data_IF_458647387448
#
_entry.id   IF_458647387448
#
_cell.length_a   1.000
_cell.length_b   1.000
_cell.length_c   1.000
_cell.angle_alpha   90.00
_cell.angle_beta   90.00
_cell.angle_gamma   90.00
#
_symmetry.space_group_name_H-M   'P 1'
#
loop_
_entity.id
_entity.type
_entity.pdbx_description
1 polymer ?
#
# COMPACT_ATOMS: atom_id res chain seq x y z
N UNK A 1 -12.73 3.91 -89.53
CA UNK A 1 -11.05 3.94 -89.85
C UNK A 1 -10.15 3.72 -89.09
N UNK A 2 -9.67 2.82 -88.08
CA UNK A 2 -8.36 2.32 -88.11
C UNK A 2 -7.70 3.50 -87.28
N UNK A 3 -6.64 3.34 -86.69
CA UNK A 3 -6.41 2.36 -85.88
C UNK A 3 -5.43 2.90 -84.41
N UNK A 4 -5.05 2.33 -83.98
CA UNK A 4 -3.86 1.79 -83.09
C UNK A 4 -2.99 3.28 -82.75
N UNK A 5 -2.31 3.39 -81.22
CA UNK A 5 -1.57 2.27 -80.35
C UNK A 5 -1.16 3.15 -79.43
N UNK A 6 -1.34 3.05 -78.07
CA UNK A 6 -0.51 1.91 -77.29
C UNK A 6 0.71 2.45 -76.37
N UNK A 7 1.03 3.16 -75.70
CA UNK A 7 2.33 2.90 -74.41
C UNK A 7 3.33 3.64 -74.75
N UNK A 8 3.91 4.66 -73.70
CA UNK A 8 3.97 4.34 -72.07
C UNK A 8 5.37 4.52 -71.92
N UNK A 9 5.86 5.61 -70.90
CA UNK A 9 7.28 5.49 -69.70
C UNK A 9 7.46 7.00 -69.61
N UNK A 10 7.75 7.04 -68.34
CA UNK A 10 8.69 7.80 -67.60
C UNK A 10 9.54 8.86 -67.77
N UNK A 11 9.90 10.03 -67.10
CA UNK A 11 9.77 10.07 -65.60
C UNK A 11 11.21 11.49 -64.89
N UNK A 12 10.87 11.87 -63.74
CA UNK A 12 11.91 12.38 -63.10
C UNK A 12 11.49 14.09 -63.39
N UNK A 13 10.97 14.67 -62.23
CA UNK A 13 11.67 14.93 -60.75
C UNK A 13 12.68 16.35 -61.41
N UNK A 14 11.82 17.93 -60.60
CA UNK A 14 12.77 18.41 -60.24
C UNK A 14 12.19 19.49 -59.33
N UNK A 15 12.92 19.91 -57.98
CA UNK A 15 12.62 20.73 -57.31
C UNK A 15 12.88 22.11 -57.29
N UNK A 16 12.07 23.02 -56.45
CA UNK A 16 12.53 23.86 -55.66
C UNK A 16 12.00 24.96 -55.01
N UNK A 17 12.07 24.87 -54.10
CA UNK A 17 11.77 25.83 -52.90
C UNK A 17 11.05 26.78 -52.80
N UNK A 18 9.86 27.16 -51.70
CA UNK A 18 9.94 28.93 -50.87
C UNK A 18 8.73 29.19 -51.00
N UNK A 19 8.27 29.13 -49.36
CA UNK A 19 7.28 29.67 -48.47
C UNK A 19 5.89 29.55 -49.29
N UNK A 20 5.42 28.39 -48.12
CA UNK A 20 3.93 28.68 -47.74
C UNK A 20 3.91 29.29 -46.57
N UNK A 21 3.63 30.81 -46.44
CA UNK A 21 2.92 31.57 -45.50
C UNK A 21 1.10 31.10 -45.46
N UNK A 22 0.35 30.68 -43.94
CA UNK A 22 -1.10 30.93 -44.21
C UNK A 22 -1.58 29.45 -44.50
N UNK A 23 -0.91 28.16 -43.43
CA UNK A 23 -2.15 26.95 -43.23
C UNK A 23 -2.16 27.24 -41.57
N UNK A 24 -3.81 27.61 -41.45
CA UNK A 24 -4.00 28.29 -40.27
C UNK A 24 -3.88 27.07 -39.08
N UNK A 25 -4.04 28.26 -37.57
CA UNK A 25 -4.31 27.90 -36.11
C UNK A 25 -4.63 26.53 -36.29
N UNK A 26 -3.55 25.44 -35.96
CA UNK A 26 -3.99 24.53 -35.05
C UNK A 26 -3.89 24.48 -33.48
N UNK A 27 -5.08 24.54 -32.82
CA UNK A 27 -4.51 24.56 -31.14
C UNK A 27 -3.68 23.20 -30.92
N UNK A 28 -2.93 23.44 -30.55
CA UNK A 28 -1.69 22.26 -29.84
C UNK A 28 -2.57 21.93 -28.37
N UNK A 29 -3.69 21.23 -28.27
CA UNK A 29 -4.35 20.85 -27.56
C UNK A 29 -3.83 19.41 -27.72
N UNK A 30 -3.52 18.66 -26.86
CA UNK A 30 -3.02 17.70 -26.26
C UNK A 30 -1.74 16.73 -27.00
N UNK A 31 -0.92 17.55 -25.91
CA UNK A 31 0.45 16.98 -25.25
C UNK A 31 0.39 16.68 -23.60
N UNK A 32 -0.78 16.55 -22.97
CA UNK A 32 -0.87 16.38 -21.83
C UNK A 32 0.54 16.07 -21.49
N UNK A 33 1.45 17.04 -20.42
CA UNK A 33 2.60 16.24 -19.91
C UNK A 33 1.95 15.23 -19.16
N UNK A 34 2.53 13.88 -19.07
CA UNK A 34 2.59 12.78 -18.62
C UNK A 34 3.31 13.18 -17.28
N UNK A 35 2.66 13.54 -16.53
CA UNK A 35 2.41 13.52 -15.18
C UNK A 35 3.06 12.31 -14.31
N UNK A 36 4.11 12.61 -13.60
CA UNK A 36 4.38 11.36 -12.60
C UNK A 36 3.65 10.75 -11.65
N UNK A 37 3.37 9.59 -11.49
CA UNK A 37 2.25 8.95 -11.10
C UNK A 37 3.15 8.36 -9.59
N UNK A 38 2.40 8.34 -8.50
CA UNK A 38 3.13 7.19 -7.32
C UNK A 38 2.06 5.88 -7.86
N UNK A 39 3.52 4.96 -7.55
CA UNK A 39 2.61 3.64 -7.94
C UNK A 39 2.11 2.79 -6.81
N UNK A 40 2.48 3.37 -5.69
CA UNK A 40 1.28 2.53 -4.77
C UNK A 40 0.02 3.35 -4.58
N UNK A 41 -0.14 4.29 -5.02
CA UNK A 41 -1.67 5.20 -4.60
C UNK A 41 -2.32 5.56 -6.09
N UNK A 42 -1.27 5.50 -7.03
CA UNK A 42 -1.74 5.97 -8.31
C UNK A 42 -2.00 7.56 -8.70
N UNK A 43 -1.73 8.14 -7.09
CA UNK A 43 -1.96 9.65 -7.31
C UNK A 43 -0.75 9.99 -8.10
N UNK A 44 -0.51 11.57 -8.81
CA UNK A 44 0.35 12.27 -9.53
C UNK A 44 1.57 12.59 -8.55
N UNK A 45 2.44 12.26 -8.58
CA UNK A 45 3.79 12.41 -8.05
C UNK A 45 4.95 11.44 -7.74
N UNK A 46 5.71 11.68 -6.98
CA UNK A 46 7.28 11.07 -7.25
C UNK A 46 6.97 9.72 -6.52
N UNK A 47 8.33 8.32 -7.01
CA UNK A 47 8.37 7.03 -5.99
C UNK A 47 9.63 7.50 -5.40
N UNK A 48 9.06 7.94 -4.12
CA UNK A 48 10.49 7.91 -2.88
C UNK A 48 10.96 7.24 -2.72
N UNK A 49 11.68 6.49 -1.58
CA UNK A 49 12.19 5.43 -1.01
C UNK A 49 11.19 4.35 -0.58
N UNK A 50 11.29 3.16 -0.52
CA UNK A 50 10.22 3.01 -0.06
C UNK A 50 10.30 2.40 1.49
N UNK A 51 9.39 2.93 2.28
CA UNK A 51 9.90 2.94 3.39
C UNK A 51 8.48 2.15 4.42
N UNK A 52 8.88 0.81 4.32
CA UNK A 52 8.24 0.41 5.52
C UNK A 52 7.94 0.32 7.30
N UNK A 53 6.93 0.50 7.76
CA UNK A 53 6.73 0.27 9.49
C UNK A 53 6.16 -0.17 9.63
N UNK A 54 6.59 -0.40 10.76
CA UNK A 54 5.91 -1.31 11.64
C UNK A 54 5.28 -0.29 12.97
N UNK A 55 3.57 -0.52 13.25
CA UNK A 55 3.14 0.29 14.27
C UNK A 55 2.45 -0.43 14.72
N UNK A 56 2.28 0.20 15.60
CA UNK A 56 1.31 -0.31 17.04
C UNK A 56 0.19 0.05 16.98
N UNK A 57 -1.02 -0.70 17.30
CA UNK A 57 -2.82 -0.82 16.49
C UNK A 57 -3.52 -1.29 17.60
N UNK A 58 -2.83 -1.23 19.63
CA UNK A 58 -3.76 -1.50 20.34
C UNK A 58 -4.07 0.04 20.96
N UNK A 59 -5.18 -0.33 21.60
CA UNK A 59 -6.05 0.80 22.60
C UNK A 59 -4.99 2.45 22.50
N UNK A 60 -3.72 1.96 23.59
CA UNK A 60 -3.29 2.58 24.13
C UNK A 60 -2.43 3.54 23.28
N UNK A 61 -2.08 2.98 21.66
CA UNK A 61 -1.55 3.41 20.82
C UNK A 61 -2.27 4.65 19.77
N UNK A 62 -3.86 4.67 20.28
CA UNK A 62 -4.40 5.39 19.63
C UNK A 62 -4.27 6.70 20.55
N UNK A 63 -4.30 7.99 19.13
CA UNK A 63 -4.34 8.29 18.10
C UNK A 63 -2.53 7.62 17.43
N UNK A 64 -2.39 6.56 16.27
CA UNK A 64 -1.38 6.93 15.24
C UNK A 64 -0.68 8.05 15.41
N UNK A 65 0.83 8.35 14.40
CA UNK A 65 1.54 9.42 14.35
C UNK A 65 1.67 8.88 12.57
N UNK A 66 1.07 9.91 12.17
CA UNK A 66 1.37 9.49 10.69
C UNK A 66 1.30 8.41 9.76
N UNK A 67 0.22 8.04 9.92
CA UNK A 67 -0.64 6.68 9.38
C UNK A 67 -1.38 7.36 8.12
N UNK A 68 -1.90 8.81 8.26
CA UNK A 68 -2.99 9.06 7.53
C UNK A 68 -1.87 9.38 5.94
N UNK A 69 -0.55 9.52 6.02
CA UNK A 69 0.44 9.99 5.33
C UNK A 69 0.83 8.85 4.36
N UNK A 70 0.53 7.95 4.56
CA UNK A 70 0.85 6.18 4.06
C UNK A 70 0.28 5.76 2.96
N UNK A 71 0.49 5.47 1.58
CA UNK A 71 -0.06 4.58 0.15
C UNK A 71 -0.55 3.87 0.55
N UNK A 72 0.39 2.20 1.62
CA UNK A 72 -0.34 1.35 1.63
C UNK A 72 -0.25 0.98 3.31
N UNK A 73 -1.57 0.10 3.48
CA UNK A 73 -1.19 -0.56 5.03
C UNK A 73 -1.87 -1.49 5.29
N UNK A 74 -0.59 -2.63 5.75
CA UNK A 74 -1.54 -3.52 6.06
C UNK A 74 -2.09 -3.60 7.60
N UNK A 75 -3.30 -4.40 7.49
CA UNK A 75 -3.47 -4.78 9.20
C UNK A 75 -3.10 -6.15 9.22
N UNK A 76 -2.36 -6.69 9.92
CA UNK A 76 -2.47 -8.18 10.41
C UNK A 76 -2.60 -8.44 11.82
N UNK A 77 -3.14 -9.51 11.57
CA UNK A 77 -3.04 -10.70 13.37
C UNK A 77 -1.67 -10.69 14.09
N UNK A 78 -1.68 -10.21 15.14
CA UNK A 78 -0.60 -10.51 16.49
C UNK A 78 -1.11 -10.96 17.63
N UNK A 79 0.29 -11.20 18.31
CA UNK A 79 0.00 -12.10 19.38
C UNK A 79 -1.62 -11.72 20.08
N UNK A 80 -2.01 -12.73 20.79
CA UNK A 80 -3.41 -12.23 21.78
C UNK A 80 -4.71 -11.83 20.24
N UNK A 81 -4.48 -12.13 19.46
CA UNK A 81 -5.87 -12.11 18.46
C UNK A 81 -5.77 -9.73 18.52
N UNK A 82 -5.07 -9.50 18.64
CA UNK A 82 -5.02 -7.87 18.30
C UNK A 82 -4.15 -7.85 16.94
N UNK A 83 -4.11 -6.70 16.39
CA UNK A 83 -3.89 -6.11 15.38
C UNK A 83 -2.78 -5.16 15.53
N UNK A 84 -1.78 -5.17 13.85
CA UNK A 84 -0.76 -4.46 14.05
C UNK A 84 -1.09 -3.67 12.58
N UNK A 85 -0.52 -2.78 12.40
CA UNK A 85 0.24 -2.40 11.22
C UNK A 85 1.49 -2.18 10.63
N UNK A 86 1.37 -2.63 9.44
CA UNK A 86 2.70 -2.14 8.39
C UNK A 86 2.37 -1.62 7.34
N UNK A 87 2.39 -0.08 7.46
CA UNK A 87 2.31 0.78 7.00
C UNK A 87 3.79 0.85 5.95
N UNK A 88 3.34 1.30 4.35
CA UNK A 88 3.98 1.74 3.59
C UNK A 88 4.46 3.58 3.09
N UNK A 89 5.42 4.03 2.83
CA UNK A 89 5.33 5.36 2.05
C UNK A 89 6.59 5.66 1.11
N UNK A 90 5.63 5.50 0.00
CA UNK A 90 6.70 6.49 -1.12
C UNK A 90 6.17 7.76 -2.00
N UNK A 91 5.36 8.38 -1.28
CA UNK A 91 5.03 9.49 -1.71
C UNK A 91 5.53 10.74 -0.81
N UNK A 92 5.27 10.72 0.49
CA UNK A 92 5.25 11.72 1.35
C UNK A 92 5.87 10.86 3.07
N UNK A 93 6.60 11.19 3.47
CA UNK A 93 7.12 10.86 4.63
C UNK A 93 6.28 11.98 5.84
N UNK A 94 5.90 11.68 6.26
CA UNK A 94 4.98 12.22 7.49
C UNK A 94 6.34 12.96 8.93
N UNK A 95 6.21 14.07 9.19
CA UNK A 95 7.32 14.24 10.41
C UNK A 95 8.12 13.58 10.94
N UNK A 96 6.67 13.01 11.57
CA UNK A 96 6.91 11.31 12.64
C UNK A 96 6.01 10.23 12.30
N UNK A 97 6.23 9.07 12.59
CA UNK A 97 5.59 7.91 12.70
C UNK A 97 5.88 7.09 13.73
N UNK A 98 4.31 6.38 14.25
CA UNK A 98 4.29 5.48 15.30
C UNK A 98 2.92 5.62 16.35
N UNK A 99 2.99 4.95 17.53
CA UNK A 99 3.90 4.06 18.15
C UNK A 99 5.13 2.92 17.31
N UNK A 100 6.02 3.13 16.87
CA UNK A 100 6.78 1.77 16.60
C UNK A 100 6.79 0.33 17.12
N UNK A 101 6.52 -0.51 16.62
CA UNK A 101 6.38 -1.73 17.04
C UNK A 101 7.34 -2.99 16.41
N UNK A 102 7.31 -4.31 16.99
CA UNK A 102 8.11 -5.01 17.05
C UNK A 102 7.92 -5.70 15.69
N UNK A 103 8.64 -5.81 15.11
CA UNK A 103 8.25 -7.17 13.61
C UNK A 103 8.18 -8.31 13.90
N UNK A 104 7.16 -8.99 12.88
CA UNK A 104 6.55 -10.14 12.63
C UNK A 104 7.02 -11.32 11.66
N UNK A 105 6.74 -12.37 11.32
CA UNK A 105 7.17 -13.05 10.40
C UNK A 105 6.60 -13.07 9.12
N UNK A 106 5.39 -12.30 8.97
CA UNK A 106 4.52 -12.23 8.13
C UNK A 106 4.90 -10.81 7.41
N UNK A 107 5.69 -10.11 8.25
CA UNK A 107 6.64 -8.92 7.81
C UNK A 107 7.04 -9.25 6.15
N UNK A 108 8.06 -10.39 6.67
CA UNK A 108 9.05 -10.87 5.83
C UNK A 108 8.32 -11.08 4.43
N UNK A 109 7.38 -11.75 4.26
CA UNK A 109 6.23 -12.78 3.25
C UNK A 109 5.80 -11.01 2.45
N UNK A 110 4.99 -10.21 3.30
CA UNK A 110 4.39 -8.90 2.90
C UNK A 110 5.43 -8.17 1.99
N UNK A 111 6.58 -7.90 2.44
CA UNK A 111 7.56 -7.10 1.76
C UNK A 111 8.53 -7.47 0.97
N UNK A 112 8.49 -9.19 0.85
CA UNK A 112 9.63 -9.27 -0.43
C UNK A 112 8.57 -9.04 -1.79
N UNK A 113 7.59 -9.11 -1.83
CA UNK A 113 6.99 -8.38 -3.13
C UNK A 113 7.43 -6.95 -3.46
N UNK A 114 7.85 -6.22 -2.78
CA UNK A 114 8.35 -5.07 -3.01
C UNK A 114 9.72 -4.66 -3.29
N UNK A 115 10.58 -5.96 -3.27
CA UNK A 115 12.31 -5.68 -3.24
C UNK A 115 12.84 -5.42 -1.79
N UNK A 116 14.23 -5.55 -1.70
CA UNK A 116 14.78 -5.25 -0.52
C UNK A 116 14.17 -3.90 0.16
N UNK A 117 12.91 -3.73 1.03
CA UNK A 117 12.45 -2.41 1.43
C UNK A 117 13.46 -1.74 2.48
N UNK A 118 13.51 -0.68 2.96
CA UNK A 118 13.57 -0.06 4.32
C UNK A 118 12.82 -0.24 4.94
N UNK A 119 13.25 -0.92 5.74
CA UNK A 119 12.18 -1.82 7.37
C UNK A 119 12.24 -1.36 8.89
N UNK A 120 11.38 -0.17 9.33
CA UNK A 120 12.06 0.04 10.33
C UNK A 120 10.53 -0.56 11.37
N UNK A 121 10.83 -0.95 12.55
CA UNK A 121 10.29 -1.45 13.69
C UNK A 121 11.68 -1.67 15.05
N UNK A 122 10.64 -1.60 15.97
CA UNK A 122 10.84 -1.13 17.44
C UNK A 122 11.85 -2.97 18.11
N UNK A 123 11.85 -3.59 17.58
CA UNK A 123 12.72 -4.83 18.01
C UNK A 123 11.76 -6.35 17.36
N UNK A 124 11.92 -7.03 17.97
CA UNK A 124 11.32 -8.70 17.36
C UNK A 124 11.73 -9.52 18.26
N UNK A 125 11.03 -11.19 18.29
CA UNK A 125 11.06 -12.01 19.03
C UNK A 125 12.76 -12.62 18.91
N UNK A 126 13.26 -12.34 19.79
CA UNK A 126 14.92 -13.32 19.74
C UNK A 126 15.65 -14.11 18.74
N UNK A 127 14.82 -15.50 18.87
CA UNK A 127 14.86 -16.53 18.08
C UNK A 127 14.22 -16.06 16.28
N UNK A 128 13.26 -15.08 15.72
CA UNK A 128 13.51 -14.46 14.24
C UNK A 128 14.71 -13.67 14.68
N UNK A 129 15.13 -13.08 15.12
CA UNK A 129 16.13 -12.03 14.69
C UNK A 129 17.40 -12.34 13.63
N UNK A 130 17.87 -13.37 13.80
CA UNK A 130 19.20 -13.79 12.56
C UNK A 130 18.22 -14.29 11.37
N UNK A 131 16.77 -14.83 11.03
CA UNK A 131 15.53 -14.72 9.95
C UNK A 131 15.20 -13.29 9.58
N UNK A 132 15.03 -12.36 9.91
CA UNK A 132 14.56 -11.16 9.70
C UNK A 132 16.53 -10.55 9.13
N UNK A 133 17.57 -10.74 9.98
CA UNK A 133 18.76 -10.25 9.51
C UNK A 133 19.19 -10.69 7.90
N UNK A 134 18.60 -12.64 8.05
CA UNK A 134 18.92 -12.94 6.47
C UNK A 134 17.70 -12.85 5.63
N UNK A 135 16.58 -12.17 5.87
CA UNK A 135 15.55 -11.87 5.00
C UNK A 135 15.91 -10.46 3.88
N UNK A 136 15.71 -10.52 2.84
CA UNK A 136 15.49 -9.91 1.47
C UNK A 136 14.78 -8.16 2.03
N UNK A 137 15.65 -7.50 3.19
CA UNK A 137 15.26 -6.44 3.41
C UNK A 137 16.84 -5.40 3.91
N UNK A 138 16.03 -4.25 4.23
CA UNK A 138 17.17 -3.73 4.83
C UNK A 138 16.75 -2.69 6.24
N UNK A 139 17.28 -3.76 7.32
CA UNK A 139 16.77 -3.65 8.42
C UNK A 139 17.06 -1.67 9.14
N UNK A 140 16.89 -1.28 9.02
CA UNK A 140 16.64 -0.07 9.87
C UNK A 140 15.59 -0.12 11.23
N UNK A 141 16.09 -1.27 12.28
CA UNK A 141 15.23 -1.08 13.27
C UNK A 141 15.92 -0.07 14.07
N UNK A 142 14.62 0.37 15.11
CA UNK A 142 15.38 0.92 16.32
C UNK A 142 16.81 0.25 17.27
N UNK A 143 16.92 -0.59 16.97
CA UNK A 143 17.99 -1.63 17.80
C UNK A 143 19.35 -1.15 17.02
N UNK A 144 19.24 -0.41 15.77
CA UNK A 144 20.41 -0.03 15.14
C UNK A 144 20.75 1.42 14.55
N UNK A 145 19.81 1.95 15.46
CA UNK A 145 19.30 3.50 15.37
C UNK A 145 19.52 3.88 16.11
N UNK A 146 19.91 5.68 15.93
CA UNK A 146 20.49 5.95 17.66
C UNK A 146 19.23 6.78 17.87
N UNK A 147 18.93 7.35 19.37
CA UNK A 147 17.63 8.16 20.07
C UNK A 147 17.04 9.05 19.19
N UNK A 148 18.21 9.75 18.36
CA UNK A 148 17.89 10.95 17.95
C UNK A 148 16.64 10.76 16.39
N UNK A 149 16.86 9.41 16.17
CA UNK A 149 15.62 8.46 14.86
C UNK A 149 14.69 8.16 15.34
N UNK A 150 14.92 7.24 16.47
CA UNK A 150 13.75 6.82 17.12
C UNK A 150 13.90 7.05 18.91
N UNK A 151 12.96 8.10 18.83
CA UNK A 151 12.74 9.08 20.07
C UNK A 151 11.74 8.29 20.78
N UNK A 152 11.61 9.21 21.97
CA UNK A 152 10.41 8.24 23.28
C UNK A 152 9.10 9.78 23.63
N UNK A 153 8.14 9.58 23.30
CA UNK A 153 6.79 10.86 23.64
C UNK A 153 6.78 10.87 25.33
N UNK A 154 7.05 11.85 25.44
CA UNK A 154 6.83 12.04 26.97
C UNK A 154 5.53 11.74 27.68
N UNK A 155 4.57 12.14 26.63
CA UNK A 155 3.46 12.00 26.91
C UNK A 155 2.55 10.88 26.29
N UNK A 156 3.45 9.64 26.62
CA UNK A 156 3.24 8.28 26.31
C UNK A 156 4.06 7.44 27.12
N UNK A 157 3.27 6.06 27.69
CA UNK A 157 3.96 5.42 28.42
C UNK A 157 4.54 4.21 27.53
N UNK A 158 5.69 3.73 27.93
CA UNK A 158 6.50 2.32 27.19
C UNK A 158 5.39 1.26 27.53
N UNK A 159 5.39 0.69 26.62
CA UNK A 159 6.37 0.23 25.19
C UNK A 159 5.00 1.23 23.81
N UNK A 160 4.30 1.80 23.80
CA UNK A 160 3.60 2.52 23.02
C UNK A 160 4.16 4.20 22.68
N UNK A 161 4.96 4.37 23.27
CA UNK A 161 5.94 5.71 23.09
C UNK A 161 7.12 5.83 22.80
N UNK A 162 7.56 4.65 21.51
CA UNK A 162 8.49 5.25 20.51
C UNK A 162 8.09 5.84 19.02
N UNK A 163 8.62 6.47 18.64
CA UNK A 163 7.78 7.45 17.30
C UNK A 163 9.58 7.59 16.60
N UNK A 164 9.38 7.39 15.31
CA UNK A 164 10.45 8.03 14.32
C UNK A 164 10.37 9.14 13.44
N UNK A 165 11.28 9.64 12.99
CA UNK A 165 11.80 10.64 12.16
C UNK A 165 12.16 9.83 11.34
N UNK A 166 11.06 10.00 9.95
CA UNK A 166 11.12 9.05 8.99
C UNK A 166 12.39 9.38 7.31
N UNK A 167 12.84 10.80 7.33
CA UNK A 167 13.84 11.44 7.11
C UNK A 167 15.05 11.18 7.62
N UNK A 168 15.22 11.36 8.91
CA UNK A 168 16.56 11.29 9.48
C UNK A 168 17.06 9.80 9.52
N UNK A 169 16.11 8.99 9.88
CA UNK A 169 16.50 7.18 9.50
C UNK A 169 16.77 7.19 7.56
N UNK A 170 16.09 7.86 6.74
CA UNK A 170 16.54 7.50 5.55
C UNK A 170 17.80 7.80 4.94
N UNK A 171 17.96 9.45 5.37
CA UNK A 171 19.52 10.00 5.64
C UNK A 171 20.07 9.30 6.18
N UNK A 172 20.58 8.66 7.43
CA UNK A 172 21.22 8.20 7.64
C UNK A 172 21.84 6.73 7.17
N UNK A 173 20.46 5.91 6.59
CA UNK A 173 20.90 5.00 6.11
C UNK A 173 21.46 5.06 4.45
N UNK A 174 21.17 6.23 3.72
CA UNK A 174 21.84 7.01 2.86
C UNK A 174 23.30 7.26 2.68
N UNK A 175 23.39 7.69 3.83
CA UNK A 175 24.34 8.93 3.66
C UNK A 175 25.67 7.99 4.90
N UNK A 176 25.16 7.49 5.84
CA UNK A 176 25.83 6.81 6.60
C UNK A 176 26.50 5.53 6.50
N UNK A 177 25.59 4.73 6.07
CA UNK A 177 25.67 2.96 6.23
C UNK A 177 25.11 2.95 4.35
N UNK A 178 25.45 3.91 3.34
CA UNK A 178 25.71 4.13 2.27
C UNK A 178 24.77 2.74 1.18
N UNK A 179 23.87 2.37 1.90
CA UNK A 179 22.40 1.46 2.14
C UNK A 179 22.07 1.73 0.51
N UNK A 180 22.00 0.78 -0.50
CA UNK A 180 21.12 1.01 -1.84
C UNK A 180 19.74 0.70 -0.95
N UNK A 181 18.94 1.77 -0.91
CA UNK A 181 17.28 2.19 -0.75
C UNK A 181 16.09 2.18 -2.08
N UNK A 182 15.36 1.06 -2.13
CA UNK A 182 14.92 0.85 -4.33
C UNK A 182 13.81 2.13 -3.44
N UNK A 183 13.42 2.47 -4.91
CA UNK A 183 12.41 3.20 -5.25
C UNK A 183 10.95 2.05 -6.01
N UNK A 184 10.09 2.38 -6.12
CA UNK A 184 9.36 1.05 -6.83
C UNK A 184 9.42 1.99 -8.44
N UNK A 185 9.35 0.94 -9.52
CA UNK A 185 9.67 1.02 -10.93
C UNK A 185 8.43 0.76 -11.91
N UNK A 186 7.78 0.29 -11.01
CA UNK A 186 5.95 0.01 -12.05
C UNK A 186 4.69 -0.16 -10.71
N UNK A 187 3.66 0.47 -11.36
CA UNK A 187 2.84 0.18 -10.91
C UNK A 187 2.50 -1.05 -9.82
N UNK A 188 2.09 -0.88 -8.75
CA UNK A 188 1.52 -2.80 -7.56
C UNK A 188 0.68 -3.01 -7.72
N UNK A 189 -0.65 -1.98 -8.23
CA UNK A 189 -1.86 -1.91 -8.24
C UNK A 189 -2.59 -2.03 -9.49
N UNK A 190 -3.34 -2.05 -10.07
CA UNK A 190 -4.34 -1.06 -11.64
C UNK A 190 -5.32 0.09 -10.77
N UNK A 191 -5.42 0.89 -11.85
CA UNK A 191 -5.69 2.02 -11.10
C UNK A 191 -7.13 3.13 -12.47
N UNK A 192 -8.47 2.36 -12.12
CA UNK A 192 -9.38 2.81 -12.69
C UNK A 192 -10.35 2.70 -12.63
N UNK A 193 -11.69 2.72 -13.44
CA UNK A 193 -12.88 3.07 -13.03
C UNK A 193 -13.67 1.79 -12.05
N UNK A 194 -14.33 1.79 -11.60
CA UNK A 194 -15.22 1.10 -10.81
C UNK A 194 -16.00 -0.38 -11.94
N UNK A 195 -15.59 -1.68 -11.15
CA UNK A 195 -16.35 -2.75 -11.92
C UNK A 195 -17.76 -2.68 -11.85
N UNK A 196 -18.36 -3.66 -12.94
CA UNK A 196 -20.06 -3.19 -13.50
C UNK A 196 -20.73 -4.31 -12.14
N UNK A 197 -20.08 -5.14 -11.46
CA UNK A 197 -20.47 -5.77 -10.55
C UNK A 197 -20.48 -5.47 -9.01
N UNK A 198 -20.43 -4.68 -8.92
CA UNK A 198 -20.29 -3.91 -7.45
C UNK A 198 -21.28 -3.75 -6.99
N UNK A 199 -21.33 -3.75 -5.42
CA UNK A 199 -22.87 -4.16 -4.88
C UNK A 199 -22.60 -2.96 -4.06
N UNK A 200 -23.32 -1.74 -3.74
CA UNK A 200 -23.88 -0.86 -2.83
C UNK A 200 -23.92 -1.20 -1.23
N UNK A 201 -22.53 -1.07 -0.08
CA UNK A 201 -23.10 -0.95 0.84
C UNK A 201 -22.54 0.39 1.82
N UNK A 202 -22.85 0.45 3.05
CA UNK A 202 -23.01 1.49 4.44
C UNK A 202 -21.81 1.06 4.91
N UNK A 203 -21.44 0.20 5.01
CA UNK A 203 -20.21 -0.37 5.96
C UNK A 203 -19.58 -1.50 5.49
N UNK A 204 -18.53 -2.13 6.45
CA UNK A 204 -18.56 -3.46 6.46
C UNK A 204 -17.54 -3.73 7.67
N UNK A 205 -17.67 -4.87 8.50
CA UNK A 205 -17.17 -5.11 9.03
C UNK A 205 -15.91 -5.98 9.34
N UNK A 206 -14.74 -5.93 9.44
CA UNK A 206 -13.20 -7.39 9.65
C UNK A 206 -13.32 -7.26 11.24
N UNK A 207 -13.11 -8.57 11.45
CA UNK A 207 -12.56 -9.11 12.51
C UNK A 207 -11.73 -9.86 12.73
N UNK A 208 -11.08 -9.70 13.94
CA UNK A 208 -9.76 -10.60 14.66
C UNK A 208 -10.46 -11.52 16.03
N UNK A 209 -9.68 -12.47 16.69
CA UNK A 209 -10.31 -12.85 17.90
C UNK A 209 -10.48 -11.40 19.67
N UNK A 210 -9.58 -10.88 18.96
CA UNK A 210 -9.44 -9.58 20.48
C UNK A 210 -9.37 -8.06 19.44
N UNK A 211 -9.83 -8.40 18.15
CA UNK A 211 -9.93 -6.76 17.29
C UNK A 211 -10.77 -6.73 16.56
N UNK A 212 -11.31 -5.18 16.09
CA UNK A 212 -12.48 -5.51 14.89
C UNK A 212 -12.17 -3.92 13.96
N UNK A 213 -12.21 -3.81 13.19
CA UNK A 213 -12.41 -2.84 12.12
C UNK A 213 -13.37 -2.34 11.73
N UNK A 214 -14.32 -1.32 11.89
CA UNK A 214 -15.74 -0.82 10.65
C UNK A 214 -15.41 0.18 10.07
N UNK A 215 -15.42 -0.32 8.47
CA UNK A 215 -15.10 0.52 7.32
C UNK A 215 -16.31 1.08 6.91
N UNK A 216 -16.63 2.52 6.80
CA UNK A 216 -17.75 3.23 7.15
C UNK A 216 -17.71 4.04 6.05
N UNK A 217 -18.92 4.31 4.91
CA UNK A 217 -18.89 5.11 3.54
C UNK A 217 -19.03 6.27 4.20
N UNK A 218 -17.90 7.47 3.94
CA UNK A 218 -18.66 9.02 4.11
C UNK A 218 -18.86 9.36 2.17
N UNK A 219 -20.22 9.52 1.99
CA UNK A 219 -20.31 10.18 1.00
C UNK A 219 -19.88 11.44 0.64
N UNK A 220 -19.55 12.58 2.12
CA UNK A 220 -18.88 14.08 1.65
C UNK A 220 -18.49 13.31 1.30
N UNK A 221 -17.04 12.86 1.94
CA UNK A 221 -15.59 12.75 1.29
C UNK A 221 -15.31 11.51 0.18
N UNK A 222 -16.55 11.28 -0.17
CA UNK A 222 -16.13 10.10 -1.33
C UNK A 222 -15.34 9.02 -1.22
N UNK A 223 -14.95 8.94 0.62
CA UNK A 223 -13.83 7.87 0.78
C UNK A 223 -14.29 7.47 2.16
N UNK A 224 -13.50 6.17 2.35
CA UNK A 224 -14.04 5.38 3.77
C UNK A 224 -13.45 5.63 4.96
N UNK A 225 -13.89 5.59 6.19
CA UNK A 225 -13.94 5.84 7.73
C UNK A 225 -13.81 4.94 7.98
N UNK A 226 -12.73 4.53 9.03
CA UNK A 226 -12.16 3.54 9.94
C UNK A 226 -12.84 3.84 10.95
N UNK A 227 -12.88 2.86 11.93
CA UNK A 227 -13.00 2.90 13.13
C UNK A 227 -12.32 1.24 13.77
N UNK A 228 -11.77 0.96 14.85
CA UNK A 228 -11.17 0.06 15.51
C UNK A 228 -11.27 -0.32 16.66
N UNK A 229 -12.23 -1.18 17.24
CA UNK A 229 -13.05 -1.17 18.35
C UNK A 229 -14.08 -0.65 19.04
N UNK A 230 -14.92 0.53 18.12
CA UNK A 230 -15.67 1.40 18.46
C UNK A 230 -15.25 2.13 18.55
N UNK A 231 -14.06 2.97 18.59
CA UNK A 231 -13.02 4.43 18.30
C UNK A 231 -13.07 5.08 17.37
N UNK A 232 -13.01 5.64 16.45
CA UNK A 232 -12.84 6.63 15.52
C UNK A 232 -11.25 6.31 15.43
N UNK A 233 -10.69 5.62 13.90
CA UNK A 233 -9.52 6.00 13.47
C UNK A 233 -8.99 6.68 13.31
N UNK A 234 -7.88 7.53 13.65
CA UNK A 234 -7.48 8.95 13.83
C UNK A 234 -5.87 9.21 13.79
N UNK A 235 -5.24 9.79 13.11
CA UNK A 235 -4.05 10.43 12.53
C UNK A 235 -3.71 11.50 14.31
N UNK A 236 -2.60 11.43 14.81
CA UNK A 236 -2.23 12.64 15.75
C UNK A 236 -2.22 13.91 14.72
N UNK A 237 -1.76 13.94 13.84
CA UNK A 237 -1.16 15.04 12.90
C UNK A 237 -2.50 15.84 12.00
N UNK A 238 -3.12 14.41 11.60
CA UNK A 238 -4.45 15.60 10.33
C UNK A 238 -5.73 15.23 11.01
N UNK A 239 -5.94 14.24 12.02
CA UNK A 239 -7.56 13.61 12.67
C UNK A 239 -7.93 12.94 12.04
N UNK A 240 -9.21 12.55 11.97
CA UNK A 240 -9.78 11.36 11.43
C UNK A 240 -9.26 10.66 10.12
N UNK A 241 -9.06 9.18 9.78
CA UNK A 241 -8.55 8.97 8.74
C UNK A 241 -9.83 8.43 7.39
N UNK A 242 -9.09 8.52 6.30
CA UNK A 242 -9.87 8.37 5.21
C UNK A 242 -8.80 7.39 4.36
N UNK A 243 -9.60 6.56 3.55
CA UNK A 243 -9.02 5.86 2.95
C UNK A 243 -9.80 5.41 1.54
N UNK A 244 -9.55 5.56 0.51
CA UNK A 244 -9.91 5.56 -1.03
C UNK A 244 -10.32 4.03 -1.07
N UNK A 245 -9.73 3.03 -0.91
CA UNK A 245 -9.84 1.55 -1.45
C UNK A 245 -9.66 0.84 -0.02
N UNK A 246 -10.54 -0.11 0.42
CA UNK A 246 -10.00 -1.19 1.50
C UNK A 246 -10.05 -2.63 1.28
N UNK A 247 -9.03 -3.51 1.29
CA UNK A 247 -9.16 -4.92 0.69
C UNK A 247 -9.15 -5.96 2.01
N UNK A 248 -10.13 -6.42 1.84
CA UNK A 248 -10.71 -7.54 2.84
C UNK A 248 -10.17 -8.51 2.81
N UNK A 249 -8.95 -9.48 2.39
CA UNK A 249 -8.07 -10.56 1.93
C UNK A 249 -8.59 -11.39 2.93
N UNK A 250 -9.01 -12.57 2.09
CA UNK A 250 -9.09 -13.90 3.43
C UNK A 250 -7.81 -14.23 3.36
N UNK A 251 -6.74 -14.89 4.54
CA UNK A 251 -5.93 -16.15 4.67
C UNK A 251 -5.85 -16.85 6.21
N UNK A 252 -5.11 -18.27 5.81
CA UNK A 252 -4.82 -18.89 6.75
C UNK A 252 -4.05 -17.81 8.11
N UNK A 253 -4.61 -18.02 9.03
CA UNK A 253 -4.07 -17.24 10.14
C UNK A 253 -3.62 -18.59 11.30
N UNK A 254 -2.39 -19.11 11.50
CA UNK A 254 -2.04 -20.08 12.29
C UNK A 254 -0.75 -19.60 13.38
N UNK A 255 -0.59 -20.43 14.26
CA UNK A 255 0.36 -20.30 15.09
C UNK A 255 1.87 -20.34 14.48
N UNK A 256 3.01 -19.43 14.86
CA UNK A 256 3.97 -19.88 13.83
C UNK A 256 4.45 -20.57 14.91
N UNK A 257 6.36 -20.81 14.92
CA UNK A 257 7.10 -21.09 15.80
C UNK A 257 7.79 -20.41 16.74
N UNK A 258 7.36 -19.17 16.21
CA UNK A 258 7.78 -17.62 17.18
C UNK A 258 6.75 -17.38 18.34
N UNK A 259 7.07 -16.89 19.11
CA UNK A 259 5.96 -16.72 20.75
C UNK A 259 6.74 -15.41 21.08
N UNK A 260 5.98 -14.61 22.07
CA UNK A 260 6.80 -13.22 22.62
C UNK A 260 6.93 -13.36 23.79
N UNK A 261 7.48 -12.43 24.75
CA UNK A 261 8.34 -12.71 26.23
C UNK A 261 7.49 -13.21 27.25
N UNK A 262 5.95 -13.45 27.05
CA UNK A 262 5.05 -13.85 27.73
C UNK A 262 4.41 -15.36 27.46
N UNK A 263 4.84 -15.73 26.97
CA UNK A 263 4.61 -17.23 26.01
C UNK A 263 3.36 -16.80 25.04
N UNK A 264 3.13 -15.93 24.59
CA UNK A 264 1.93 -15.96 23.51
C UNK A 264 2.21 -16.22 22.39
N UNK A 265 1.81 -16.99 21.47
CA UNK A 265 2.23 -17.59 20.28
C UNK A 265 2.07 -16.33 19.23
N UNK A 266 2.93 -15.98 18.74
CA UNK A 266 3.29 -15.44 17.79
C UNK A 266 2.41 -15.97 16.30
N UNK A 267 1.40 -14.78 15.72
CA UNK A 267 0.59 -15.88 14.05
C UNK A 267 1.57 -15.44 13.33
N UNK A 268 0.79 -16.07 12.30
CA UNK A 268 1.86 -16.21 10.54
C UNK A 268 0.52 -15.80 10.17
N UNK A 269 0.19 -15.05 9.11
CA UNK A 269 -0.33 -14.60 7.97
C UNK A 269 -0.04 -15.54 6.66
N UNK A 270 -0.47 -16.04 6.38
CA UNK A 270 -0.30 -17.06 4.94
C UNK A 270 -0.62 -16.56 3.68
N UNK A 271 0.47 -15.84 3.30
CA UNK A 271 0.40 -14.20 2.24
C UNK A 271 0.62 -14.95 0.81
N UNK A 272 0.72 -16.28 0.54
CA UNK A 272 1.12 -16.70 -0.55
C UNK A 272 0.24 -17.91 -1.13
N UNK A 273 -0.13 -17.95 -2.21
CA UNK A 273 -1.00 -18.81 -2.48
C UNK A 273 -2.07 -18.06 -3.30
N UNK A 274 -3.42 -18.42 -2.73
CA UNK A 274 -4.36 -17.61 -3.28
C UNK A 274 -5.67 -18.27 -2.51
N UNK A 275 -6.77 -17.34 -2.69
CA UNK A 275 -8.41 -16.66 -2.01
C UNK A 275 -8.75 -16.26 -2.14
N UNK A 276 -10.13 -16.16 -1.52
CA UNK A 276 -10.72 -15.17 -1.45
C UNK A 276 -10.13 -13.32 -1.13
N UNK A 277 -11.43 -12.37 -1.64
CA UNK A 277 -11.11 -11.27 -0.70
C UNK A 277 -12.35 -10.78 -1.23
N UNK A 278 -12.51 -8.80 -1.10
CA UNK A 278 -13.25 -8.16 -0.91
C UNK A 278 -12.77 -6.73 -1.46
N UNK A 279 -12.74 -6.06 -2.42
CA UNK A 279 -12.53 -4.66 -2.78
C UNK A 279 -13.86 -3.92 -2.20
N UNK A 280 -13.10 -2.84 -1.61
CA UNK A 280 -14.32 -1.60 -1.20
C UNK A 280 -13.90 -0.63 -1.37
N UNK A 281 -14.15 0.02 -2.50
CA UNK A 281 -14.39 1.36 -3.54
C UNK A 281 -15.59 2.40 -3.59
N UNK A 282 -15.54 3.44 -3.33
CA UNK A 282 -16.92 4.33 -4.01
C UNK A 282 -18.27 3.90 -3.38
N UNK A 283 -18.22 3.22 -2.25
CA UNK A 283 -19.38 2.76 -1.56
C UNK A 283 -19.91 1.89 -1.38
N UNK A 284 -18.70 0.71 -2.10
CA UNK A 284 -19.60 -0.35 -3.10
C UNK A 284 -18.33 -1.24 -2.61
N UNK A 285 -18.89 -2.74 -2.45
CA UNK A 285 -17.96 -3.53 -2.57
C UNK A 285 -17.90 -4.65 -3.55
N UNK A 286 -16.90 -5.64 -4.22
CA UNK A 286 -16.94 -6.01 -5.16
C UNK A 286 -16.29 -7.46 -4.42
N UNK A 287 -16.65 -8.92 -4.43
CA UNK A 287 -15.81 -10.47 -4.23
C UNK A 287 -15.00 -10.41 -5.52
N UNK A 288 -13.63 -10.70 -5.34
CA UNK A 288 -12.66 -11.17 -5.82
C UNK A 288 -11.46 -11.71 -5.20
N UNK A 289 -10.72 -12.43 -6.43
CA UNK A 289 -9.62 -13.27 -5.83
C UNK A 289 -8.10 -12.72 -5.30
N UNK A 290 -7.63 -12.76 -4.67
CA UNK A 290 -5.92 -12.40 -4.61
C UNK A 290 -4.93 -13.71 -4.78
N UNK A 291 -4.19 -13.14 -5.26
CA UNK A 291 -3.67 -14.51 -6.26
C UNK A 291 -1.78 -14.33 -5.71
N UNK A 292 -0.75 -15.16 -5.52
CA UNK A 292 0.37 -14.88 -5.26
C UNK A 292 1.47 -16.06 -5.62
N UNK A 293 1.86 -16.38 -6.23
CA UNK A 293 2.84 -17.45 -6.55
C UNK A 293 3.68 -17.62 -5.57
N UNK A 294 4.39 -16.79 -5.47
CA UNK A 294 5.63 -16.90 -4.10
C UNK A 294 5.81 -15.69 -3.70
N UNK A 295 6.92 -15.67 -2.39
CA UNK A 295 6.84 -14.02 -1.48
C UNK A 295 7.27 -12.89 -3.03
N UNK A 296 8.34 -13.25 -3.61
CA UNK A 296 8.65 -12.04 -4.51
C UNK A 296 7.43 -11.38 -5.65
N UNK A 297 6.80 -12.86 -5.64
CA UNK A 297 5.66 -12.05 -6.75
C UNK A 297 4.91 -11.15 -6.43
N UNK A 298 4.46 -10.23 -6.77
CA UNK A 298 3.08 -9.15 -6.24
C UNK A 298 1.90 -9.31 -6.60
N UNK A 299 1.13 -9.53 -4.94
CA UNK A 299 -0.13 -10.09 -4.81
C UNK A 299 -1.10 -9.79 -6.11
N UNK A 300 -1.89 -9.66 -7.08
CA UNK A 300 -2.59 -9.96 -7.56
C UNK A 300 -3.80 -10.10 -7.18
N UNK A 301 -5.24 -9.17 -7.83
CA UNK A 301 -6.93 -9.31 -7.44
C UNK A 301 -7.27 -9.35 -8.70
N UNK A 302 -8.59 -10.43 -8.91
CA UNK A 302 -8.72 -10.56 -10.06
C UNK A 302 -10.17 -10.89 -9.70
N UNK A 303 -11.54 -10.49 -10.28
CA UNK A 303 -12.92 -10.72 -10.34
C UNK A 303 -13.36 -12.23 -10.32
N UNK A 304 -14.53 -12.67 -10.07
CA UNK A 304 -14.94 -14.27 -10.12
C UNK A 304 -14.70 -14.78 -11.34
N UNK A 305 -14.44 -13.98 -12.51
CA UNK A 305 -14.32 -14.70 -14.23
C UNK A 305 -12.98 -14.23 -14.00
N UNK A 306 -12.47 -14.10 -13.29
CA UNK A 306 -10.44 -13.68 -13.32
C UNK A 306 -10.00 -12.60 -14.37
N UNK A 307 -10.83 -11.79 -14.22
CA UNK A 307 -10.68 -10.52 -14.59
C UNK A 307 -9.78 -9.40 -14.20
N UNK A 308 -8.84 -8.91 -14.74
CA UNK A 308 -8.12 -7.78 -13.38
C UNK A 308 -9.36 -6.92 -12.73
N UNK A 309 -9.01 -6.54 -11.58
CA UNK A 309 -10.22 -5.15 -10.76
C UNK A 309 -8.83 -4.07 -10.59
N UNK A 310 -9.64 -3.46 -10.60
CA UNK A 310 -9.35 -1.47 -10.72
C UNK A 310 -9.13 -0.89 -9.33
N UNK A 311 -8.33 -0.73 -8.51
CA UNK A 311 -8.44 0.44 -7.52
C UNK A 311 -9.04 1.77 -7.75
N UNK A 312 -9.20 2.34 -7.05
CA UNK A 312 -9.57 4.23 -7.06
C UNK A 312 -7.66 4.40 -6.62
N UNK A 313 -7.49 5.70 -7.73
CA UNK A 313 -6.31 5.93 -7.46
C UNK A 313 -6.61 6.80 -5.89
N UNK A 314 -5.66 6.54 -5.06
CA UNK A 314 -5.83 6.96 -3.35
C UNK A 314 -5.13 6.11 -3.00
N UNK A 315 -5.62 6.04 -1.03
CA UNK A 315 -4.94 5.36 -0.09
C UNK A 315 -5.50 3.68 -0.03
N UNK A 316 -4.56 2.92 0.25
CA UNK A 316 -5.25 1.10 0.09
C UNK A 316 -5.32 1.11 1.47
N UNK A 317 -5.99 0.52 2.40
CA UNK A 317 -5.83 -0.31 3.32
C UNK A 317 -5.97 -2.00 2.94
N UNK A 318 -5.21 -3.04 3.55
CA UNK A 318 -5.80 -4.02 3.29
C UNK A 318 -5.96 -5.33 4.81
N UNK A 319 -6.75 -5.84 4.85
CA UNK A 319 -6.77 -6.32 6.03
C UNK A 319 -6.76 -7.63 5.86
N UNK A 320 -5.79 -8.32 7.01
CA UNK A 320 -5.49 -9.65 6.67
C UNK A 320 -6.31 -10.45 7.73
N UNK A 321 -7.57 -10.96 7.23
CA UNK A 321 -8.11 -11.95 7.82
C UNK A 321 -8.52 -13.39 8.12
N UNK A 322 -8.45 -14.02 8.98
CA UNK A 322 -8.85 -15.59 8.64
C UNK A 322 -11.01 -15.72 8.52
N UNK A 323 -11.52 -14.77 8.93
CA UNK A 323 -12.60 -14.47 8.89
C UNK A 323 -13.57 -13.60 7.31
N UNK A 324 -14.60 -14.27 7.39
CA UNK A 324 -15.22 -13.14 6.30
C UNK A 324 -15.95 -12.24 7.03
N UNK A 325 -15.86 -10.82 6.09
CA UNK A 325 -16.69 -10.11 6.63
C UNK A 325 -17.65 -9.77 6.39
N UNK A 326 -18.21 -9.27 7.63
CA UNK A 326 -20.24 -8.51 7.63
C UNK A 326 -20.55 -7.34 6.89
N UNK A 327 -21.23 -7.46 6.00
CA UNK A 327 -21.71 -6.13 5.02
C UNK A 327 -22.95 -5.42 5.59
N UNK A 328 -22.89 -3.84 5.95
CA UNK A 328 -24.32 -3.05 5.92
C UNK A 328 -24.59 -2.52 4.70
N UNK A 329 -25.51 -2.87 4.38
CA UNK A 329 -26.41 -2.47 3.39
C UNK A 329 -27.32 -1.09 3.53
N UNK A 330 -27.57 -0.26 2.26
CA UNK A 330 -28.44 0.87 2.21
C UNK A 330 -29.72 0.15 2.83
N UNK A 331 -30.45 1.10 3.24
CA UNK A 331 -32.18 0.73 3.21
C UNK A 331 -33.10 0.29 2.26
#
# INVERSE_FOLDING_TARGET
MRKLRRIGFLAILLLITGLISNVGNFPQVLSGEKREINFLSGLPGKNQKLLAVKIDDTKQAHPQIGIQAADLVFVEQVESGLTRLLALYSSVYPPSIGPIRSARISDIDLLAQFGKVAFAYSGSQTKMRPVLASANLNNLSAEKNPPSIFSRAADRIAPVDMILDPEKLLAHAIDRWKMSLISLTAPVFEFGEVNANSISIVDATVKWPNAKYVISWDKSRNAWNLMQNDFAEVDANTGSIYVDNAIIQIVEISPSIYGDKFGGITPISKTVGNGDAYLLRDGKYQPIKWQRADAQNITTWVDLNDDPVNLKAGKTWIFLTGSTPTFGYQP
#
